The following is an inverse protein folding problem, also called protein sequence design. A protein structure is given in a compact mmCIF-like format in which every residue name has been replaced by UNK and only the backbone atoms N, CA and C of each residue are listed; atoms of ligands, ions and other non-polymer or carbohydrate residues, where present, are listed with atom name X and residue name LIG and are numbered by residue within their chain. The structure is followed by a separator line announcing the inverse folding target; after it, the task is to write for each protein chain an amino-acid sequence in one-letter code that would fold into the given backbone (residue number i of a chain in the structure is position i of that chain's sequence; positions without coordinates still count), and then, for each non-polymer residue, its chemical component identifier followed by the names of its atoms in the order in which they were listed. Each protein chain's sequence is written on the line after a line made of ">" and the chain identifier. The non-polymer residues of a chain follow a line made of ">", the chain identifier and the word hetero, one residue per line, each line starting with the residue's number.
data_IF_522065320743
#
_entry.id   IF_522065320743
#
_cell.length_a   1.000
_cell.length_b   1.000
_cell.length_c   1.000
_cell.angle_alpha   90.00
_cell.angle_beta   90.00
_cell.angle_gamma   90.00
#
_symmetry.space_group_name_H-M   'P 1'
#
loop_
_entity.id
_entity.type
_entity.pdbx_description
1 polymer ?
#
# COMPACT_ATOMS: atom_id res chain seq x y z
N UNK A 1 50.50 26.25 -40.24
CA UNK A 1 50.03 26.42 -38.89
C UNK A 1 48.98 26.20 -39.18
N UNK A 2 48.34 24.91 -38.31
CA UNK A 2 47.12 24.20 -37.88
C UNK A 2 45.62 24.41 -38.91
N UNK A 3 45.62 23.57 -39.36
CA UNK A 3 44.58 22.94 -39.98
C UNK A 3 43.86 22.80 -38.92
N UNK A 4 42.54 23.25 -38.56
CA UNK A 4 41.14 22.58 -37.76
C UNK A 4 40.15 21.48 -38.28
N UNK A 5 40.49 20.39 -37.95
CA UNK A 5 39.53 19.45 -38.55
C UNK A 5 38.09 19.54 -37.36
N UNK A 6 37.11 20.23 -38.36
CA UNK A 6 35.70 20.03 -37.91
C UNK A 6 35.02 18.91 -37.74
N UNK A 7 34.79 18.49 -36.64
CA UNK A 7 33.50 17.00 -36.50
C UNK A 7 32.71 17.39 -36.01
N UNK A 8 32.04 17.47 -37.18
CA UNK A 8 30.65 17.81 -37.22
C UNK A 8 29.70 16.62 -36.43
N UNK A 9 29.75 17.13 -35.02
CA UNK A 9 28.84 15.76 -34.23
C UNK A 9 26.86 16.35 -34.09
N UNK A 10 26.69 15.44 -35.30
CA UNK A 10 25.14 15.04 -35.49
C UNK A 10 24.59 15.07 -33.55
N UNK A 11 23.79 15.81 -33.38
CA UNK A 11 22.79 15.14 -32.16
C UNK A 11 22.20 13.99 -32.43
N UNK A 12 22.07 13.36 -31.73
CA UNK A 12 21.57 11.91 -31.89
C UNK A 12 20.30 12.00 -31.09
N UNK A 13 19.12 12.47 -32.18
CA UNK A 13 17.95 12.93 -31.03
C UNK A 13 17.34 11.28 -31.01
N UNK A 14 17.88 11.24 -29.73
CA UNK A 14 17.19 10.00 -28.74
C UNK A 14 15.55 10.24 -28.71
N UNK A 15 14.90 9.75 -29.52
CA UNK A 15 13.39 9.55 -29.62
C UNK A 15 13.27 8.58 -28.54
N UNK A 16 13.34 9.09 -27.49
CA UNK A 16 12.60 8.71 -26.08
C UNK A 16 11.32 8.54 -26.37
N UNK A 17 10.50 8.09 -26.65
CA UNK A 17 9.17 7.58 -26.24
C UNK A 17 9.15 6.88 -24.97
N UNK A 18 9.00 7.51 -24.02
CA UNK A 18 9.07 7.20 -23.07
C UNK A 18 7.86 6.53 -22.46
N UNK A 19 8.01 5.05 -22.83
CA UNK A 19 7.35 4.10 -22.38
C UNK A 19 7.81 4.43 -20.19
N UNK A 20 6.51 5.11 -20.23
CA UNK A 20 6.98 5.09 -18.21
C UNK A 20 6.25 3.96 -18.76
N UNK A 21 6.69 2.76 -17.75
CA UNK A 21 5.94 1.17 -17.51
C UNK A 21 4.73 2.02 -16.95
N UNK A 22 3.21 1.91 -17.26
CA UNK A 22 2.51 2.13 -16.31
C UNK A 22 2.63 0.56 -15.51
N UNK A 23 3.14 1.70 -13.73
CA UNK A 23 3.32 0.28 -13.05
C UNK A 23 2.05 0.22 -12.76
N UNK A 24 1.47 -1.50 -11.63
CA UNK A 24 0.55 -1.87 -11.42
C UNK A 24 0.75 -1.31 -9.94
N UNK A 25 -0.67 -0.32 -10.10
CA UNK A 25 -0.99 0.75 -8.55
C UNK A 25 -1.69 0.03 -7.67
N UNK A 26 -1.63 0.30 -6.41
CA UNK A 26 -3.10 0.07 -5.72
C UNK A 26 -2.92 1.58 -4.77
N UNK A 27 -4.41 1.12 -4.96
CA UNK A 27 -4.77 3.02 -3.93
C UNK A 27 -5.84 2.26 -2.45
N UNK A 28 -5.48 1.93 -1.41
CA UNK A 28 -6.53 1.75 -0.22
C UNK A 28 -6.60 3.01 0.74
N UNK A 29 -8.09 3.16 1.15
CA UNK A 29 -8.54 3.44 2.35
C UNK A 29 -9.47 2.22 3.07
N UNK A 30 -9.02 2.82 4.38
CA UNK A 30 -9.59 2.32 5.54
C UNK A 30 -9.86 3.08 6.95
N UNK A 31 -11.07 2.88 7.43
CA UNK A 31 -11.13 3.43 9.06
C UNK A 31 -11.13 2.37 9.50
N UNK A 32 -10.77 3.24 10.81
CA UNK A 32 -11.01 1.54 12.05
C UNK A 32 -11.40 2.63 13.30
N UNK A 33 -11.81 1.53 14.29
CA UNK A 33 -12.15 1.85 15.43
C UNK A 33 -11.19 1.66 16.49
N UNK A 34 -11.40 2.26 17.11
CA UNK A 34 -9.83 1.63 18.94
C UNK A 34 -10.88 0.67 19.22
N UNK A 35 -10.19 -0.43 19.84
CA UNK A 35 -10.62 -1.31 20.53
C UNK A 35 -10.31 -0.47 21.89
N UNK A 36 -11.21 -0.63 22.71
CA UNK A 36 -11.07 -0.25 24.45
C UNK A 36 -11.00 -1.62 24.80
N UNK A 37 -9.59 -1.80 25.19
CA UNK A 37 -8.74 -3.40 25.83
C UNK A 37 -8.41 -2.82 27.09
N UNK A 38 -9.57 -3.28 27.94
CA UNK A 38 -8.93 -2.55 29.52
C UNK A 38 -7.57 -3.40 30.10
N UNK A 39 -7.17 -4.65 29.78
CA UNK A 39 -5.88 -5.20 30.14
C UNK A 39 -4.73 -5.01 29.16
N UNK A 40 -4.77 -4.24 28.30
CA UNK A 40 -3.35 -4.06 27.73
C UNK A 40 -3.50 -2.49 27.38
N UNK A 41 -3.11 -1.60 28.69
CA UNK A 41 -3.32 -0.05 28.36
C UNK A 41 -1.87 0.43 27.42
N UNK A 42 -1.73 -0.65 27.11
CA UNK A 42 -0.19 0.23 26.04
C UNK A 42 -0.46 -0.37 24.62
N UNK A 43 -0.79 -1.75 24.15
CA UNK A 43 -1.25 -1.81 23.42
C UNK A 43 -2.36 -1.53 22.58
N UNK A 44 -2.48 -0.38 21.83
CA UNK A 44 -3.33 0.00 21.08
C UNK A 44 -3.64 -0.69 19.91
N UNK A 45 -4.43 -1.52 19.55
CA UNK A 45 -5.21 -2.39 18.33
C UNK A 45 -6.74 -1.17 17.77
N UNK A 46 -6.62 -1.51 16.50
CA UNK A 46 -7.87 -0.63 16.01
C UNK A 46 -8.39 -1.63 15.29
N UNK A 47 -9.60 -2.16 15.37
CA UNK A 47 -10.29 -3.02 14.37
C UNK A 47 -11.07 -2.07 13.26
N UNK A 48 -10.85 -2.45 11.79
CA UNK A 48 -11.37 -2.21 10.48
C UNK A 48 -12.49 -2.30 10.36
N UNK A 49 -13.14 -0.97 9.90
CA UNK A 49 -14.80 -0.71 9.86
C UNK A 49 -14.72 -1.21 8.19
N UNK A 50 -14.59 -0.06 8.09
CA UNK A 50 -14.43 -0.17 6.30
C UNK A 50 -13.22 -0.12 5.65
N UNK A 51 -13.77 -0.63 4.77
CA UNK A 51 -12.36 -0.69 3.50
C UNK A 51 -12.90 -0.91 2.20
N UNK A 52 -12.19 0.33 1.86
CA UNK A 52 -11.95 0.36 0.38
C UNK A 52 -10.36 0.20 -0.46
N UNK A 53 -10.72 -0.69 -1.21
CA UNK A 53 -9.28 -1.61 -2.50
C UNK A 53 -10.05 -1.28 -4.16
N UNK A 54 -8.56 -0.76 -4.69
CA UNK A 54 -8.31 -0.44 -5.88
C UNK A 54 -7.45 -0.86 -6.28
N UNK A 55 -7.40 -1.55 -7.15
CA UNK A 55 -6.03 -1.93 -8.41
C UNK A 55 -5.84 -2.38 -9.61
N UNK A 56 -4.81 -1.99 -10.18
CA UNK A 56 -5.25 -1.90 -11.98
C UNK A 56 -4.04 -3.17 -12.25
N UNK A 57 -3.49 -4.71 -11.13
CA UNK A 57 -2.94 -5.60 -11.45
C UNK A 57 -3.74 -6.56 -11.84
N UNK A 58 -3.73 -7.18 -13.03
CA UNK A 58 -4.24 -8.09 -13.69
C UNK A 58 -4.47 -9.63 -12.71
N UNK A 59 -3.20 -10.02 -12.19
CA UNK A 59 -2.97 -10.88 -11.60
C UNK A 59 -4.40 -10.77 -10.33
N UNK A 60 -4.16 -10.30 -9.57
CA UNK A 60 -5.28 -9.88 -8.31
C UNK A 60 -6.32 -9.81 -9.26
N UNK A 61 -6.65 -9.02 -9.87
CA UNK A 61 -8.41 -9.30 -10.93
C UNK A 61 -8.14 -9.16 -12.32
N UNK A 62 -8.12 -10.52 -12.81
CA UNK A 62 -8.03 -10.95 -14.02
C UNK A 62 -9.16 -10.32 -15.16
N UNK A 63 -10.58 -10.01 -14.68
CA UNK A 63 -11.53 -9.41 -15.70
C UNK A 63 -11.95 -8.00 -15.69
N UNK A 64 -10.95 -7.27 -15.12
CA UNK A 64 -11.21 -5.98 -14.06
C UNK A 64 -12.63 -5.81 -13.74
N UNK A 65 -13.48 -6.30 -13.34
CA UNK A 65 -14.35 -6.46 -12.60
C UNK A 65 -14.51 -7.54 -11.20
N UNK A 66 -13.68 -7.08 -10.31
CA UNK A 66 -13.71 -7.44 -9.07
C UNK A 66 -14.19 -6.87 -8.04
N UNK A 67 -14.90 -7.70 -7.13
CA UNK A 67 -15.63 -7.05 -6.12
C UNK A 67 -14.25 -7.79 -4.68
N UNK A 68 -14.00 -6.29 -3.67
CA UNK A 68 -13.03 -6.91 -2.66
C UNK A 68 -13.97 -7.03 -1.23
N UNK A 69 -13.47 -7.61 -0.71
CA UNK A 69 -13.75 -7.71 0.76
C UNK A 69 -12.55 -7.68 1.79
N UNK A 70 -12.36 -7.16 3.06
CA UNK A 70 -11.17 -7.32 3.53
C UNK A 70 -12.11 -7.92 5.40
N UNK A 71 -11.56 -8.55 5.49
CA UNK A 71 -11.71 -9.66 6.93
C UNK A 71 -10.74 -9.66 8.10
N UNK A 72 -11.31 -9.33 8.76
CA UNK A 72 -10.24 -9.55 10.40
C UNK A 72 -9.55 -8.43 10.59
N UNK A 73 -9.42 -7.38 9.53
CA UNK A 73 -8.49 -6.27 9.71
C UNK A 73 -8.21 -5.28 10.95
N UNK A 74 -7.05 -5.58 11.18
CA UNK A 74 -6.67 -4.74 12.44
C UNK A 74 -4.97 -3.74 12.23
N UNK A 75 -5.09 -2.51 12.75
CA UNK A 75 -4.21 -1.84 12.87
C UNK A 75 -3.62 -1.75 13.97
N UNK A 76 -2.09 -2.04 14.26
CA UNK A 76 -1.56 -1.88 15.36
C UNK A 76 0.31 -1.64 15.50
N UNK A 77 0.30 -0.92 16.44
CA UNK A 77 1.95 -1.33 16.43
C UNK A 77 2.65 -2.05 16.38
N UNK A 78 3.57 -2.17 15.21
CA UNK A 78 4.44 -3.27 14.69
C UNK A 78 5.58 -3.71 15.76
N UNK A 79 5.59 -4.46 16.54
CA UNK A 79 6.95 -5.04 17.31
C UNK A 79 7.86 -5.14 16.46
N UNK A 80 8.08 -5.48 15.37
CA UNK A 80 9.57 -5.38 14.72
C UNK A 80 10.01 -4.19 14.59
N UNK A 81 9.57 -3.06 13.37
CA UNK A 81 10.01 -1.96 13.35
C UNK A 81 9.62 -0.76 14.52
N UNK A 82 8.74 -0.89 14.88
CA UNK A 82 8.49 -0.13 16.16
C UNK A 82 7.32 1.03 15.62
N UNK A 83 6.87 1.30 14.07
CA UNK A 83 5.63 2.00 13.77
C UNK A 83 4.69 1.58 13.89
N UNK A 84 4.01 1.05 12.52
CA UNK A 84 2.31 0.63 12.50
C UNK A 84 2.17 -0.37 11.22
N UNK A 85 1.54 -1.34 11.63
CA UNK A 85 0.82 -2.59 10.92
C UNK A 85 -0.30 -2.90 10.28
N UNK A 86 -1.07 -3.27 9.62
CA UNK A 86 -2.13 -3.77 9.16
C UNK A 86 -1.91 -5.34 8.77
N UNK A 87 -2.74 -6.09 9.39
CA UNK A 87 -2.96 -7.12 8.99
C UNK A 87 -4.37 -8.11 8.51
N UNK A 88 -4.53 -8.92 7.88
CA UNK A 88 -6.18 -9.19 7.69
C UNK A 88 -6.10 -10.15 6.77
N UNK A 89 -7.44 -10.12 6.32
CA UNK A 89 -7.87 -10.89 5.24
C UNK A 89 -8.42 -10.51 3.78
N UNK A 90 -8.19 -10.55 2.45
CA UNK A 90 -8.43 -10.14 1.35
C UNK A 90 -9.13 -11.07 0.79
N UNK A 91 -10.53 -11.12 0.45
CA UNK A 91 -11.33 -12.20 -0.66
C UNK A 91 -11.84 -10.86 -1.82
N UNK A 92 -11.16 -11.75 -3.24
CA UNK A 92 -11.22 -11.23 -4.15
C UNK A 92 -12.42 -12.31 -4.83
N UNK A 93 -13.18 -11.33 -5.35
CA UNK A 93 -14.64 -12.12 -5.96
C UNK A 93 -14.49 -11.12 -7.49
N UNK A 94 -14.32 -12.48 -8.59
CA UNK A 94 -14.48 -11.98 -9.94
C UNK A 94 -15.78 -12.30 -10.47
N UNK A 95 -16.49 -11.44 -10.98
CA UNK A 95 -17.78 -11.46 -11.32
C UNK A 95 -18.72 -12.16 -10.74
N UNK A 96 -18.60 -12.62 -9.31
CA UNK A 96 -19.86 -13.43 -8.23
C UNK A 96 -19.95 -14.53 -9.06
N UNK A 97 -19.14 -15.00 -9.86
CA UNK A 97 -19.88 -16.52 -10.64
C UNK A 97 -18.90 -17.71 -9.97
N UNK A 98 -18.02 -17.48 -9.35
CA UNK A 98 -17.17 -18.32 -8.48
C UNK A 98 -16.77 -18.40 -6.85
N UNK A 99 -16.04 -18.88 -6.63
CA UNK A 99 -15.51 -18.57 -5.43
C UNK A 99 -14.75 -17.89 -4.79
N UNK A 100 -14.62 -17.00 -4.55
CA UNK A 100 -13.73 -15.81 -3.70
C UNK A 100 -12.40 -16.15 -3.64
N UNK A 101 -11.44 -15.66 -4.36
CA UNK A 101 -9.51 -16.47 -3.77
C UNK A 101 -9.09 -15.15 -2.32
N UNK A 102 -8.79 -16.20 -2.10
CA UNK A 102 -8.64 -15.49 -0.17
C UNK A 102 -7.12 -15.41 -0.11
N UNK A 103 -6.28 -14.12 0.37
CA UNK A 103 -4.97 -13.76 0.56
C UNK A 103 -4.93 -13.62 1.91
N UNK A 104 -4.27 -13.62 2.81
CA UNK A 104 -3.42 -12.86 4.00
C UNK A 104 -2.71 -11.63 3.58
N UNK A 105 -2.82 -10.72 4.29
CA UNK A 105 -2.29 -9.40 3.76
C UNK A 105 -1.86 -9.25 5.26
N UNK A 106 -0.37 -8.03 4.89
CA UNK A 106 0.77 -7.76 5.50
C UNK A 106 0.72 -6.30 5.08
N UNK A 107 0.70 -5.26 6.13
CA UNK A 107 0.81 -4.02 5.49
C UNK A 107 1.75 -3.06 6.45
N UNK A 108 3.00 -3.52 6.10
CA UNK A 108 4.13 -2.54 7.30
C UNK A 108 4.04 -0.61 7.26
N UNK A 109 3.49 0.27 7.62
CA UNK A 109 3.59 1.65 7.46
C UNK A 109 5.37 1.69 8.27
N UNK A 110 5.55 2.62 6.57
CA UNK A 110 6.35 3.85 7.58
C UNK A 110 6.22 5.29 7.43
N UNK A 111 6.18 5.54 9.05
CA UNK A 111 5.46 7.08 9.30
C UNK A 111 6.57 8.07 9.72
N UNK A 112 6.70 9.39 9.20
CA UNK A 112 7.46 10.35 9.06
C UNK A 112 6.40 11.20 10.52
N UNK A 113 7.30 11.73 11.35
CA UNK A 113 7.11 12.74 12.49
C UNK A 113 5.17 13.19 12.67
N UNK A 114 5.22 12.18 13.75
CA UNK A 114 3.40 13.04 13.84
C UNK A 114 3.11 14.07 13.77
N UNK A 115 2.41 14.63 12.84
CA UNK A 115 2.05 16.50 13.24
C UNK A 115 1.21 16.62 14.94
N UNK A 116 1.97 17.52 15.73
CA UNK A 116 1.07 17.45 17.26
C UNK A 116 -0.34 17.85 16.73
N UNK A 117 -1.39 17.68 17.36
CA UNK A 117 -2.45 17.90 17.74
C UNK A 117 -3.69 17.50 18.55
N UNK A 118 -4.72 17.91 18.45
CA UNK A 118 -6.20 17.42 19.25
C UNK A 118 -6.26 16.08 18.05
N UNK A 119 -6.15 16.09 16.92
CA UNK A 119 -6.36 14.84 16.26
C UNK A 119 -4.27 14.79 15.47
N UNK A 120 -3.76 13.32 16.07
CA UNK A 120 -2.40 13.17 15.51
C UNK A 120 -2.60 12.51 13.79
N UNK A 121 -2.24 13.37 13.31
CA UNK A 121 -2.09 13.22 11.90
C UNK A 121 -0.98 12.93 11.21
N UNK A 122 -0.63 11.52 10.36
CA UNK A 122 1.09 11.29 10.40
C UNK A 122 0.78 10.89 8.63
N UNK A 123 2.22 11.03 8.14
CA UNK A 123 2.50 11.15 6.31
C UNK A 123 3.33 9.67 6.68
N UNK A 124 2.63 9.08 5.66
CA UNK A 124 3.46 7.87 5.64
C UNK A 124 4.23 7.97 4.16
N UNK A 125 5.33 7.48 4.49
CA UNK A 125 6.27 8.19 3.04
C UNK A 125 7.02 6.88 2.59
N UNK A 126 6.59 5.66 2.95
CA UNK A 126 7.22 4.46 2.66
C UNK A 126 6.61 3.42 3.69
N UNK A 127 6.98 1.79 3.46
CA UNK A 127 6.42 0.48 3.67
C UNK A 127 6.01 -0.35 2.74
N UNK A 128 5.31 -1.50 3.18
CA UNK A 128 5.61 -2.45 2.59
C UNK A 128 4.06 -3.32 2.47
N UNK A 129 3.41 -3.52 1.05
CA UNK A 129 2.32 -4.62 1.07
C UNK A 129 2.24 -5.91 0.41
N UNK A 130 1.98 -7.05 1.37
CA UNK A 130 2.71 -8.33 1.05
C UNK A 130 0.89 -8.81 0.82
N UNK A 131 0.54 -9.56 -0.17
CA UNK A 131 -0.55 -9.78 -0.30
C UNK A 131 -0.77 -12.05 -0.46
N UNK A 132 -1.10 -12.45 -0.20
CA UNK A 132 -0.80 -13.60 -0.30
C UNK A 132 0.20 -14.39 -0.07
N UNK A 133 0.29 -15.95 0.52
CA UNK A 133 1.46 -16.20 0.33
C UNK A 133 2.01 -16.44 2.10
N UNK A 134 3.36 -16.36 2.45
CA UNK A 134 3.90 -15.61 3.73
C UNK A 134 4.01 -14.23 3.75
N UNK A 135 2.72 -13.53 3.98
CA UNK A 135 2.34 -12.05 3.07
C UNK A 135 3.62 -10.91 4.18
N UNK A 136 3.88 -11.41 5.14
CA UNK A 136 4.93 -11.00 5.74
C UNK A 136 6.59 -11.21 5.52
N UNK A 137 7.02 -12.04 4.98
CA UNK A 137 8.22 -12.63 4.97
C UNK A 137 8.42 -12.84 3.16
N UNK A 138 7.54 -13.32 2.24
CA UNK A 138 7.81 -14.17 1.11
C UNK A 138 6.31 -14.10 0.69
N UNK A 139 5.79 -12.97 0.46
CA UNK A 139 4.38 -12.49 0.12
C UNK A 139 4.16 -12.74 -1.97
N UNK A 140 3.12 -13.52 -2.48
CA UNK A 140 2.57 -13.50 -3.78
C UNK A 140 2.84 -12.42 -4.49
N UNK A 141 2.49 -11.45 -4.26
CA UNK A 141 2.56 -10.00 -4.31
C UNK A 141 2.99 -9.12 -3.48
N UNK A 142 3.93 -8.38 -4.00
CA UNK A 142 4.64 -7.50 -3.13
C UNK A 142 4.22 -5.76 -3.58
N UNK A 143 4.25 -5.07 -3.01
CA UNK A 143 4.08 -3.47 -3.39
C UNK A 143 4.54 -2.77 -2.21
N UNK A 144 5.05 -1.29 -2.74
CA UNK A 144 5.78 -0.18 -2.32
C UNK A 144 5.00 0.74 -1.93
N UNK A 145 4.99 1.14 -0.60
CA UNK A 145 4.25 1.98 -0.10
C UNK A 145 4.74 3.87 -1.29
N UNK A 146 4.09 4.20 -2.05
CA UNK A 146 4.71 5.51 -2.27
C UNK A 146 3.92 6.68 -1.46
N UNK A 147 3.15 6.54 -1.00
CA UNK A 147 2.62 7.73 -0.44
C UNK A 147 1.17 7.30 0.96
N UNK A 148 1.11 8.07 1.70
CA UNK A 148 -0.18 8.30 2.32
C UNK A 148 -0.29 8.79 3.80
N UNK A 149 -1.04 8.85 4.37
CA UNK A 149 -2.14 9.56 5.29
C UNK A 149 -2.30 8.49 6.28
N UNK A 150 -2.24 8.76 7.80
CA UNK A 150 -2.81 8.14 8.63
C UNK A 150 -3.58 9.17 10.18
N UNK A 151 -4.34 9.08 10.21
CA UNK A 151 -5.33 10.35 11.22
C UNK A 151 -5.95 8.99 12.49
N UNK A 152 -5.58 9.59 13.64
CA UNK A 152 -6.10 9.17 14.84
C UNK A 152 -7.25 10.17 15.29
N UNK A 153 -7.82 10.63 14.50
CA UNK A 153 -9.19 11.49 15.16
C UNK A 153 -10.11 10.97 15.60
N UNK A 154 -11.55 11.24 15.48
CA UNK A 154 -12.72 10.63 16.42
C UNK A 154 -12.71 9.19 15.61
N UNK A 155 -12.38 9.30 14.10
CA UNK A 155 -12.53 7.79 13.56
C UNK A 155 -10.78 7.51 13.20
N UNK A 156 -10.34 6.61 13.30
CA UNK A 156 -8.76 6.44 12.65
C UNK A 156 -8.62 6.08 11.12
N UNK A 157 -8.06 6.88 10.34
CA UNK A 157 -8.21 7.06 8.91
C UNK A 157 -6.84 6.66 8.39
N UNK A 158 -6.78 5.59 7.61
CA UNK A 158 -5.86 5.74 6.77
C UNK A 158 -5.87 5.27 5.22
N UNK A 159 -5.28 6.11 4.40
CA UNK A 159 -5.26 6.04 3.00
C UNK A 159 -3.85 5.65 2.68
N UNK A 160 -3.91 5.05 1.53
CA UNK A 160 -2.20 4.61 1.09
C UNK A 160 -2.38 4.12 -0.53
N UNK A 161 -1.31 4.75 -1.00
CA UNK A 161 -1.28 4.39 -2.50
C UNK A 161 0.38 3.52 -2.93
N UNK A 162 0.60 2.56 -3.50
CA UNK A 162 1.59 2.11 -3.93
C UNK A 162 1.53 1.51 -5.15
N UNK A 163 3.16 1.24 -5.62
CA UNK A 163 3.35 0.54 -6.58
C UNK A 163 3.89 -0.71 -6.17
N UNK A 164 3.65 -1.52 -7.69
CA UNK A 164 4.52 -2.92 -7.26
C UNK A 164 5.50 -2.76 -7.75
N UNK A 165 6.67 -4.10 -6.63
CA UNK A 165 8.04 -4.71 -6.57
C UNK A 165 7.78 -5.25 -7.45
N UNK A 166 9.13 -5.66 -8.53
CA UNK A 166 9.38 -6.40 -8.87
C UNK A 166 9.03 -7.83 -8.57
#
# INVERSE_FOLDING_TARGET
>A
MLALSLISTMPIIFNYSIHMAFGQELEMEADFIRQENEFLYDDVVYDMVTFNFTTNDNRICPSNTCTYTFEDGQLSPDLISGEYAVDGTLNVDVNRTSEPTTYDVRIDLKINDMLGGANRTANVNGGTIGIGGNALFDPIYKYQVINGTLDFGESTLLYLRATKTQ
#
